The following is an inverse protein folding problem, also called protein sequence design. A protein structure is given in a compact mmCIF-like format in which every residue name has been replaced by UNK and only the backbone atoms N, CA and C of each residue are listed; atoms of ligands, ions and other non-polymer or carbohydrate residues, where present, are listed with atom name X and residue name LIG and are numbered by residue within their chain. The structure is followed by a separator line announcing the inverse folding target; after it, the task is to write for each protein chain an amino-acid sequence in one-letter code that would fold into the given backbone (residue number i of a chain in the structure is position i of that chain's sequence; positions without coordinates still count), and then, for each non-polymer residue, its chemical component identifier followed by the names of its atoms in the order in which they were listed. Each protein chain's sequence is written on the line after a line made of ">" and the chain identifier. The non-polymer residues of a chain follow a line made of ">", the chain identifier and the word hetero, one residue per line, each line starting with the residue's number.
data_IF_761106462758
#
_entry.id   IF_761106462758
#
_cell.length_a   1.000
_cell.length_b   1.000
_cell.length_c   1.000
_cell.angle_alpha   90.00
_cell.angle_beta   90.00
_cell.angle_gamma   90.00
#
_symmetry.space_group_name_H-M   'P 1'
#
loop_
_entity.id
_entity.type
_entity.pdbx_description
1 polymer ?
#
# COMPACT_ATOMS: atom_id res chain seq x y z
N UNK A 1 -10.49 7.84 -8.14
CA UNK A 1 -9.97 7.74 -7.26
C UNK A 1 -9.25 6.00 -6.98
N UNK A 2 -8.09 5.91 -6.54
CA UNK A 2 -7.40 4.68 -6.66
C UNK A 2 -8.03 3.81 -5.41
N UNK A 3 -8.55 2.53 -5.93
CA UNK A 3 -8.60 1.55 -4.74
C UNK A 3 -7.85 0.86 -4.44
N UNK A 4 -7.96 -0.31 -3.02
CA UNK A 4 -6.96 -1.34 -2.73
C UNK A 4 -7.42 -2.39 -3.88
N UNK A 5 -8.53 -2.48 -4.60
CA UNK A 5 -8.01 -3.50 -5.91
C UNK A 5 -7.73 -3.00 -6.96
N UNK A 6 -7.61 -1.93 -7.18
CA UNK A 6 -6.50 -1.55 -8.34
C UNK A 6 -5.00 -1.80 -8.39
N UNK A 7 -4.77 -1.18 -6.96
CA UNK A 7 -2.93 -2.07 -6.44
C UNK A 7 -2.97 -3.40 -6.69
N UNK A 8 -4.24 -4.32 -6.44
CA UNK A 8 -4.44 -5.53 -6.17
C UNK A 8 -4.15 -6.09 -7.17
N UNK A 9 -4.88 -5.72 -8.31
CA UNK A 9 -4.52 -6.01 -9.98
C UNK A 9 -3.59 -5.61 -10.27
N UNK A 10 -3.03 -4.58 -10.41
CA UNK A 10 -1.30 -4.29 -10.86
C UNK A 10 0.02 -5.08 -10.32
N UNK A 11 -1.06 -5.30 -9.04
CA UNK A 11 0.92 -6.06 -8.41
C UNK A 11 0.38 -7.86 -8.56
N UNK A 12 -0.98 -7.77 -8.82
CA UNK A 12 -1.23 -9.67 -8.78
C UNK A 12 -1.34 -10.34 -7.25
N UNK A 13 -1.43 -8.81 -6.36
CA UNK A 13 -1.88 -9.77 -5.17
C UNK A 13 -2.95 -9.72 -4.52
N UNK A 14 -4.10 -10.15 -3.50
CA UNK A 14 -5.07 -10.01 -3.15
C UNK A 14 -5.34 -8.59 -2.57
N UNK A 15 -6.59 -8.29 -2.45
CA UNK A 15 -6.85 -7.13 -1.64
C UNK A 15 -6.45 -7.23 0.04
N UNK A 16 -6.66 -7.94 0.16
CA UNK A 16 -5.96 -8.28 1.68
C UNK A 16 -4.69 -8.45 2.10
N UNK A 17 -3.75 -8.52 1.24
CA UNK A 17 -2.42 -8.61 1.27
C UNK A 17 -1.71 -6.94 1.03
N UNK A 18 -2.24 -6.36 0.16
CA UNK A 18 -2.07 -5.19 -0.32
C UNK A 18 -2.50 -4.35 0.67
N UNK A 19 -3.77 -4.52 1.19
CA UNK A 19 -4.30 -3.89 2.56
C UNK A 19 -3.40 -3.89 3.69
N UNK A 20 -2.91 -5.11 4.03
CA UNK A 20 -2.30 -5.59 5.65
C UNK A 20 -0.84 -4.93 5.11
N UNK A 21 0.08 -5.37 3.94
CA UNK A 21 1.44 -4.35 3.64
C UNK A 21 1.28 -3.29 3.80
N UNK A 22 0.27 -2.51 3.68
CA UNK A 22 0.22 -1.12 3.10
C UNK A 22 -0.45 -0.07 4.55
N UNK A 23 -1.02 -1.03 5.50
CA UNK A 23 -1.48 -0.85 6.93
C UNK A 23 -0.57 -0.91 7.60
N UNK A 24 0.67 -1.94 7.64
CA UNK A 24 1.82 -2.34 8.50
C UNK A 24 1.86 -3.24 9.25
N UNK A 25 0.30 -4.40 8.81
CA UNK A 25 -0.20 -5.16 9.87
C UNK A 25 1.08 -6.53 10.35
N UNK A 26 1.56 -6.08 11.93
CA UNK A 26 2.79 -6.80 12.41
C UNK A 26 2.06 -8.31 12.49
N UNK A 27 1.08 -8.63 12.13
CA UNK A 27 1.07 -9.99 12.06
C UNK A 27 1.24 -10.57 10.96
N UNK A 28 1.44 -9.69 9.87
CA UNK A 28 1.68 -10.06 8.50
C UNK A 28 2.84 -10.04 7.73
N UNK A 29 3.55 -11.27 7.79
CA UNK A 29 4.72 -10.86 7.30
C UNK A 29 4.85 -10.91 5.79
N UNK A 30 5.17 -10.05 4.99
CA UNK A 30 5.22 -10.21 3.36
C UNK A 30 6.67 -9.92 3.47
N UNK A 31 7.41 -10.53 2.23
CA UNK A 31 8.49 -10.11 1.86
C UNK A 31 8.61 -8.88 1.35
N UNK A 32 9.96 -8.32 2.01
CA UNK A 32 10.30 -7.25 1.05
C UNK A 32 10.51 -6.84 -0.08
N UNK A 33 10.09 -7.68 -0.99
CA UNK A 33 10.05 -7.91 -2.37
C UNK A 33 8.72 -7.19 -2.75
N UNK A 34 7.80 -7.75 -2.12
CA UNK A 34 6.41 -7.75 -2.05
C UNK A 34 5.59 -6.45 -1.50
N UNK A 35 6.35 -6.14 -0.14
CA UNK A 35 6.66 -4.86 0.08
C UNK A 35 6.67 -3.98 -0.62
N UNK A 36 8.06 -3.64 -1.43
CA UNK A 36 8.31 -2.71 -2.58
C UNK A 36 7.60 -2.75 -3.43
N UNK A 37 7.23 -3.78 -4.44
CA UNK A 37 6.21 -4.12 -4.93
C UNK A 37 5.08 -3.14 -4.99
N UNK A 38 4.10 -3.64 -3.64
CA UNK A 38 3.03 -3.05 -3.52
C UNK A 38 2.96 -1.16 -3.44
N UNK A 39 4.16 -0.91 -2.56
CA UNK A 39 4.74 0.47 -2.27
C UNK A 39 4.45 1.04 -3.43
N UNK A 40 5.32 0.99 -4.46
CA UNK A 40 5.89 1.27 -5.65
C UNK A 40 4.66 1.54 -6.23
N UNK A 41 3.64 -0.12 -7.02
CA UNK A 41 2.61 0.58 -7.80
C UNK A 41 1.48 1.04 -6.89
N UNK A 42 1.41 1.72 -5.75
CA UNK A 42 0.72 2.07 -4.98
C UNK A 42 1.12 3.53 -5.15
N UNK A 43 2.49 3.89 -5.13
CA UNK A 43 2.34 5.10 -5.64
C UNK A 43 2.33 5.34 -6.99
N UNK A 44 2.78 4.98 -7.85
CA UNK A 44 2.71 5.30 -9.30
C UNK A 44 0.95 5.38 -9.41
N UNK A 45 0.70 4.74 -8.88
CA UNK A 45 -0.89 4.69 -8.90
C UNK A 45 -1.86 5.90 -8.42
N UNK A 46 -0.83 6.93 -7.52
CA UNK A 46 -1.27 7.54 -6.83
C UNK A 46 -2.43 7.53 -5.52
N UNK A 47 -2.21 6.36 -5.06
CA UNK A 47 -2.97 5.82 -4.12
C UNK A 47 -2.85 6.25 -2.84
N UNK A 48 -2.99 7.92 -2.47
CA UNK A 48 -2.88 7.87 -1.36
C UNK A 48 -3.98 7.19 -0.35
N UNK A 49 -3.46 6.45 0.90
CA UNK A 49 -3.59 5.89 2.05
C UNK A 49 -4.17 7.00 2.37
N UNK A 50 -5.65 7.28 2.40
CA UNK A 50 -6.54 8.26 3.51
C UNK A 50 -6.09 7.86 4.86
N UNK A 51 -4.99 8.03 5.34
CA UNK A 51 -4.56 8.20 6.55
C UNK A 51 -5.04 9.83 6.79
N UNK A 52 -5.86 10.01 7.84
CA UNK A 52 -6.32 11.31 8.57
C UNK A 52 -5.49 11.69 9.61
N UNK A 53 -4.01 11.08 9.27
CA UNK A 53 -2.82 11.41 9.62
C UNK A 53 -2.38 12.56 9.06
N UNK A 54 -2.23 13.92 8.88
CA UNK A 54 -1.98 15.02 9.04
C UNK A 54 -0.24 14.82 8.98
N UNK A 55 0.15 15.59 8.65
CA UNK A 55 1.71 16.49 9.07
C UNK A 55 2.58 15.60 8.43
N UNK A 56 3.27 15.07 7.48
CA UNK A 56 4.68 15.35 7.59
C UNK A 56 4.55 17.15 7.19
N UNK A 57 5.34 17.74 8.53
CA UNK A 57 5.97 19.19 8.25
C UNK A 57 7.57 18.87 7.42
N UNK A 58 7.60 19.70 5.74
CA UNK A 58 9.14 19.60 5.16
C UNK A 58 8.98 20.58 6.44
N UNK A 59 10.65 20.38 7.08
CA UNK A 59 11.75 21.41 7.64
C UNK A 59 12.75 20.46 7.09
#
# INVERSE_FOLDING_TARGET
>A
MVNLGDIAKATGFSKATVSRVLSGDPSFTAKESTRHRVIQVANELGYALRTSRSSIPLT
#
